data_IF_458800583929
#
_entry.id   IF_458800583929
#
_cell.length_a   1.000
_cell.length_b   1.000
_cell.length_c   1.000
_cell.angle_alpha   90.00
_cell.angle_beta   90.00
_cell.angle_gamma   90.00
#
_symmetry.space_group_name_H-M   'P 1'
#
loop_
_entity.id
_entity.type
_entity.pdbx_description
1 polymer ?
#
# COMPACT_ATOMS: atom_id res chain seq x y z
N UNK A 1 13.16 -23.87 1.54
CA UNK A 1 12.34 -22.98 0.73
C UNK A 1 12.54 -23.06 -0.89
N UNK A 2 11.32 -22.45 -1.99
CA UNK A 2 11.30 -22.82 -3.21
C UNK A 2 12.28 -21.20 -3.89
N UNK A 3 13.27 -21.75 -4.89
CA UNK A 3 13.63 -20.66 -5.56
C UNK A 3 12.99 -19.60 -6.03
N UNK A 4 11.48 -19.37 -6.33
CA UNK A 4 10.41 -18.85 -6.72
C UNK A 4 10.13 -18.22 -5.40
N UNK A 5 10.08 -18.43 -3.78
CA UNK A 5 9.41 -17.98 -2.74
C UNK A 5 11.05 -16.77 -2.54
N UNK A 6 12.19 -17.16 -2.64
CA UNK A 6 13.25 -16.88 -2.03
C UNK A 6 13.65 -15.36 -2.89
N UNK A 7 13.09 -15.72 -4.44
CA UNK A 7 13.45 -14.17 -5.49
C UNK A 7 12.16 -13.40 -5.25
N UNK A 8 11.05 -13.67 -4.65
CA UNK A 8 10.25 -12.62 -4.82
C UNK A 8 10.00 -11.91 -3.20
N UNK A 9 11.17 -12.68 -2.26
CA UNK A 9 11.38 -12.05 -1.00
C UNK A 9 12.22 -11.25 -1.01
N UNK A 10 13.25 -11.29 -1.74
CA UNK A 10 14.38 -10.49 -2.24
C UNK A 10 14.31 -9.31 -3.05
N UNK A 11 13.14 -9.88 -4.37
CA UNK A 11 12.51 -8.59 -4.81
C UNK A 11 11.79 -7.44 -4.08
N UNK A 12 10.65 -7.95 -2.86
CA UNK A 12 10.09 -7.07 -2.27
C UNK A 12 11.22 -6.29 -0.73
N UNK A 13 11.65 -7.06 -0.40
CA UNK A 13 13.42 -6.43 0.29
C UNK A 13 13.89 -5.14 -0.23
N UNK A 14 14.49 -5.35 -1.93
CA UNK A 14 14.98 -4.52 -2.70
C UNK A 14 13.85 -3.07 -2.81
N UNK A 15 12.73 -3.63 -2.89
CA UNK A 15 11.78 -2.39 -3.37
C UNK A 15 11.61 -1.56 -2.19
N UNK A 16 11.27 -2.41 -0.61
CA UNK A 16 11.57 -1.82 0.71
C UNK A 16 12.89 -0.92 0.89
N UNK A 17 13.46 -1.42 0.54
CA UNK A 17 14.75 -0.34 0.83
C UNK A 17 14.81 0.62 -0.28
N UNK A 18 14.41 0.89 -1.53
CA UNK A 18 14.26 2.37 -1.70
C UNK A 18 13.43 2.70 -2.05
N UNK A 19 12.01 2.31 -1.06
CA UNK A 19 11.56 3.26 -0.84
C UNK A 19 11.82 3.85 0.59
N UNK A 20 12.20 3.33 1.09
CA UNK A 20 13.08 3.93 2.90
C UNK A 20 14.11 4.77 2.45
N UNK A 21 14.99 4.75 1.71
CA UNK A 21 16.28 5.50 1.66
C UNK A 21 16.07 6.69 0.70
N UNK A 22 15.11 6.79 -0.64
CA UNK A 22 14.81 7.35 -1.37
C UNK A 22 13.17 8.75 -0.90
N UNK A 23 13.45 9.40 -0.76
CA UNK A 23 11.94 10.67 -0.34
C UNK A 23 12.04 11.37 -1.57
N UNK A 24 12.23 11.03 -2.77
CA UNK A 24 11.84 11.98 -4.25
C UNK A 24 11.63 10.46 -5.41
N UNK A 25 10.85 10.87 -6.40
CA UNK A 25 10.40 10.06 -7.23
C UNK A 25 11.79 9.77 -8.24
N UNK A 26 12.60 10.92 -8.69
CA UNK A 26 13.90 10.94 -8.94
C UNK A 26 14.73 10.30 -8.63
N UNK A 27 15.29 10.25 -7.74
CA UNK A 27 16.09 9.19 -6.62
C UNK A 27 15.26 7.93 -6.28
N UNK A 28 14.44 7.59 -6.30
CA UNK A 28 13.73 6.26 -6.59
C UNK A 28 14.13 5.48 -8.27
N UNK A 29 13.63 6.44 -9.07
CA UNK A 29 13.87 6.03 -10.92
C UNK A 29 15.01 5.87 -10.83
N UNK A 30 16.44 6.46 -9.97
CA UNK A 30 17.89 6.24 -10.17
C UNK A 30 18.29 5.33 -9.36
N UNK A 31 17.75 5.05 -8.21
CA UNK A 31 17.97 3.94 -7.34
C UNK A 31 18.17 2.22 -7.75
N UNK A 32 16.75 2.38 -8.43
CA UNK A 32 15.73 1.10 -9.59
C UNK A 32 16.47 1.42 -10.57
N UNK A 33 17.64 2.07 -11.27
CA UNK A 33 18.31 2.12 -12.68
C UNK A 33 19.83 1.95 -12.28
N UNK A 34 19.99 1.79 -11.12
CA UNK A 34 21.55 1.40 -10.35
C UNK A 34 21.32 -0.56 -10.32
N UNK A 35 20.22 -0.50 -9.57
CA UNK A 35 19.70 -1.63 -9.23
C UNK A 35 19.39 -2.66 -10.17
N UNK A 36 18.97 -2.36 -11.19
CA UNK A 36 18.26 -3.34 -12.16
C UNK A 36 18.94 -2.93 -13.08
N UNK A 37 19.09 -4.15 -14.35
CA UNK A 37 18.98 -3.29 -15.86
C UNK A 37 17.99 -2.74 -16.97
N UNK A 38 18.36 -2.13 -17.82
CA UNK A 38 17.57 -1.38 -18.13
C UNK A 38 16.46 -1.93 -19.02
N UNK A 39 16.19 -3.38 -19.43
CA UNK A 39 15.02 -3.95 -19.65
C UNK A 39 14.09 -5.25 -18.08
N UNK A 40 14.63 -4.54 -17.10
CA UNK A 40 14.56 -5.53 -16.08
C UNK A 40 13.14 -5.63 -15.15
N UNK A 41 11.78 -6.23 -15.37
CA UNK A 41 10.63 -5.93 -15.09
C UNK A 41 10.80 -5.41 -13.98
N UNK A 42 11.54 -5.81 -12.93
CA UNK A 42 11.13 -5.13 -11.61
C UNK A 42 11.70 -3.65 -11.68
N UNK A 43 11.92 -2.70 -12.90
CA UNK A 43 12.43 -1.33 -12.35
C UNK A 43 11.45 -0.96 -13.41
N UNK A 44 10.35 -1.31 -14.16
CA UNK A 44 9.59 -0.76 -14.71
C UNK A 44 8.33 -0.27 -13.79
N UNK A 45 8.07 -0.79 -12.86
CA UNK A 45 7.37 -0.52 -11.29
C UNK A 45 7.76 0.94 -11.02
N UNK A 46 9.09 1.68 -11.06
CA UNK A 46 9.25 2.98 -10.51
C UNK A 46 9.07 3.85 -11.55
N UNK A 47 9.52 3.20 -13.03
CA UNK A 47 9.04 4.28 -14.42
C UNK A 47 8.04 4.20 -14.87
N UNK A 48 6.76 3.38 -14.34
CA UNK A 48 5.37 4.16 -14.60
C UNK A 48 4.93 5.25 -14.16
N UNK A 49 4.20 5.72 -14.79
CA UNK A 49 3.39 7.21 -14.37
C UNK A 49 2.43 6.70 -13.67
N UNK A 50 2.07 7.68 -12.58
CA UNK A 50 1.16 7.17 -11.47
C UNK A 50 -0.58 7.27 -11.83
N UNK A 51 -0.40 5.71 -12.79
CA UNK A 51 -2.14 5.46 -12.91
C UNK A 51 -1.93 4.88 -11.86
N UNK A 52 -2.57 5.98 -10.85
CA UNK A 52 -3.04 5.70 -9.25
C UNK A 52 -4.91 5.29 -10.06
N UNK A 53 -5.29 3.72 -10.36
CA UNK A 53 -6.30 3.23 -10.80
C UNK A 53 -7.40 4.30 -11.03
N UNK A 54 -7.65 4.09 -12.17
CA UNK A 54 -9.30 4.66 -13.34
C UNK A 54 -9.89 5.03 -12.34
N UNK A 55 -10.32 6.33 -11.65
CA UNK A 55 -11.59 7.24 -10.66
C UNK A 55 -11.29 6.32 -9.59
N UNK A 56 -11.56 7.10 -8.83
CA UNK A 56 -12.26 6.78 -7.41
C UNK A 56 -13.18 6.32 -7.85
N UNK A 57 -13.77 5.12 -7.00
CA UNK A 57 -14.96 4.44 -6.99
C UNK A 57 -16.21 5.40 -7.27
N UNK A 58 -17.11 5.37 -7.92
CA UNK A 58 -17.93 6.34 -8.27
C UNK A 58 -18.84 6.42 -7.27
N UNK A 59 -18.85 7.72 -7.05
CA UNK A 59 -19.78 7.97 -5.84
C UNK A 59 -19.83 7.19 -4.79
N UNK A 60 -19.06 6.09 -4.27
CA UNK A 60 -19.56 4.91 -3.18
C UNK A 60 -20.33 6.05 -1.94
N UNK A 61 -21.81 6.14 -2.67
CA UNK A 61 -22.43 6.36 -1.18
C UNK A 61 -21.89 5.38 0.06
N UNK A 62 -21.25 5.58 0.94
CA UNK A 62 -21.20 4.95 2.14
C UNK A 62 -22.28 4.40 2.93
N UNK A 63 -22.79 3.24 2.12
CA UNK A 63 -23.53 2.21 2.33
C UNK A 63 -22.40 1.44 3.32
N UNK A 64 -22.12 2.11 4.35
CA UNK A 64 -21.56 1.47 6.03
C UNK A 64 -22.40 -0.33 5.77
N UNK A 65 -21.41 -1.51 5.43
CA UNK A 65 -21.58 -2.38 5.10
C UNK A 65 -21.09 -3.25 6.28
N UNK A 66 -21.88 -2.96 7.06
CA UNK A 66 -21.45 -3.41 8.66
C UNK A 66 -20.71 -4.80 8.52
N UNK A 67 -19.34 -4.73 8.62
CA UNK A 67 -19.22 -6.18 8.60
C UNK A 67 -19.80 -6.86 10.03
N UNK A 68 -20.58 -8.57 10.12
CA UNK A 68 -21.06 -8.99 11.13
C UNK A 68 -20.50 -9.52 12.14
N UNK A 69 -18.63 -8.69 12.31
CA UNK A 69 -18.03 -9.26 13.13
C UNK A 69 -17.19 -8.18 13.75
N UNK A 70 -18.14 -6.89 13.82
CA UNK A 70 -17.41 -5.85 15.05
C UNK A 70 -17.98 -6.46 16.46
N UNK A 71 -17.63 -6.48 17.13
CA UNK A 71 -17.44 -6.95 18.52
C UNK A 71 -18.75 -5.74 19.11
N UNK A 72 -19.68 -6.41 20.23
CA UNK A 72 -20.75 -5.27 20.49
C UNK A 72 -20.11 -3.76 21.32
N UNK A 73 -20.21 -3.06 20.29
CA UNK A 73 -20.17 -1.52 21.11
C UNK A 73 -21.09 -1.61 22.40
N UNK A 74 -20.40 -1.89 23.77
CA UNK A 74 -20.51 -1.38 24.94
C UNK A 74 -21.40 0.05 24.49
N UNK A 75 -22.89 0.09 25.24
CA UNK A 75 -23.36 1.12 25.32
C UNK A 75 -22.93 2.43 26.18
N UNK A 76 -23.28 3.49 25.64
CA UNK A 76 -22.54 4.79 26.11
C UNK A 76 -23.45 5.19 27.82
N UNK A 77 -22.67 5.63 28.98
CA UNK A 77 -23.11 6.11 29.91
C UNK A 77 -24.14 6.85 30.41
N UNK A 78 -25.34 6.58 30.78
CA UNK A 78 -26.41 7.31 31.25
C UNK A 78 -26.24 8.39 31.46
N UNK A 79 -26.98 9.55 31.00
CA UNK A 79 -27.07 10.95 31.51
C UNK A 79 -27.43 11.13 32.91
N UNK A 80 -26.74 11.67 34.05
CA UNK A 80 -26.99 11.75 35.31
C UNK A 80 -27.74 12.48 35.16
N UNK A 81 -29.39 12.46 35.64
CA UNK A 81 -30.81 13.40 35.97
C UNK A 81 -30.17 14.04 37.62
N UNK A 82 -29.67 15.10 37.83
CA UNK A 82 -29.53 15.66 38.48
C UNK A 82 -31.23 15.92 38.94
N UNK A 83 -31.85 16.02 39.78
CA UNK A 83 -33.16 16.94 40.74
C UNK A 83 -32.37 17.38 41.84
#
# INVERSE_FOLDING_TARGET
>A
MSDLQRYLEEYVTDINQILQDCQTDKAMKQAAAEKWEKNDPRRQVFMMPAIRFPNSPPDGEGRDVRLENEMPSSPPPAPNVKK
#
